data_IF_875785370198
#
_entry.id   IF_875785370198
#
_cell.length_a   1.000
_cell.length_b   1.000
_cell.length_c   1.000
_cell.angle_alpha   90.00
_cell.angle_beta   90.00
_cell.angle_gamma   90.00
#
_symmetry.space_group_name_H-M   'P 1'
#
loop_
_entity.id
_entity.type
_entity.pdbx_description
1 polymer ?
#
# COMPACT_ATOMS: atom_id res chain seq x y z
N UNK A 1 -10.35 26.64 9.27
CA UNK A 1 -9.61 25.75 9.86
C UNK A 1 -9.23 25.00 9.18
N UNK A 2 -8.05 24.60 8.54
CA UNK A 2 -7.71 23.69 7.78
C UNK A 2 -6.34 22.37 8.13
N UNK A 3 -6.58 20.98 8.57
CA UNK A 3 -5.44 19.91 9.07
C UNK A 3 -5.04 19.67 7.58
N UNK A 4 -3.82 19.78 7.03
CA UNK A 4 -2.90 19.22 6.22
C UNK A 4 -2.30 18.10 7.07
N UNK A 5 -2.21 16.61 6.40
CA UNK A 5 -1.90 15.63 6.84
C UNK A 5 -1.18 14.85 5.71
N UNK A 6 0.04 14.07 6.31
CA UNK A 6 0.76 13.15 5.42
C UNK A 6 0.31 11.41 5.59
N UNK A 7 0.95 10.48 4.55
CA UNK A 7 0.00 9.41 4.53
C UNK A 7 0.54 8.58 5.47
N UNK A 8 1.83 8.67 6.03
CA UNK A 8 2.67 8.03 6.89
C UNK A 8 1.89 8.35 8.63
N UNK A 9 1.65 9.60 8.38
CA UNK A 9 0.72 9.62 10.10
C UNK A 9 -0.40 8.86 9.98
N UNK A 10 -1.47 8.26 8.68
CA UNK A 10 -2.97 8.04 8.97
C UNK A 10 -2.34 6.57 8.78
N UNK A 11 -0.82 5.84 8.36
CA UNK A 11 -1.13 4.21 8.37
C UNK A 11 0.28 3.77 8.88
N UNK A 12 -0.19 2.23 9.31
CA UNK A 12 0.84 1.68 10.37
C UNK A 12 2.26 1.47 9.85
N UNK A 13 2.43 0.99 9.02
CA UNK A 13 3.75 0.60 8.10
C UNK A 13 3.61 -0.66 8.11
N UNK A 14 1.94 -1.47 8.15
CA UNK A 14 1.89 -2.46 8.14
C UNK A 14 1.12 -3.00 7.11
N UNK A 15 2.09 -3.86 6.09
CA UNK A 15 1.61 -4.24 4.88
C UNK A 15 -0.04 -5.21 4.74
N UNK A 16 -1.35 -4.87 4.21
CA UNK A 16 -1.91 -5.79 4.32
C UNK A 16 -2.60 -5.94 2.70
N UNK A 17 -3.18 -7.01 2.49
CA UNK A 17 -4.15 -7.48 1.45
C UNK A 17 -4.92 -6.74 1.01
N UNK A 18 -5.40 -5.46 -0.35
CA UNK A 18 -6.22 -5.35 -0.37
C UNK A 18 -7.48 -5.43 -1.51
N UNK A 19 -6.61 -6.06 -2.43
CA UNK A 19 -7.84 -7.01 -3.35
C UNK A 19 -6.71 -8.20 -3.96
N UNK A 20 -7.69 -8.91 -4.69
CA UNK A 20 -6.90 -9.73 -5.64
C UNK A 20 -7.62 -9.86 -6.74
N UNK A 21 -7.11 -9.88 -7.98
CA UNK A 21 -7.21 -9.84 -9.40
C UNK A 21 -7.05 -11.22 -10.15
N UNK A 22 -7.91 -11.88 -9.95
CA UNK A 22 -8.14 -13.04 -10.99
C UNK A 22 -7.40 -12.88 -12.23
N UNK A 23 -6.38 -13.55 -12.57
CA UNK A 23 -6.24 -13.44 -14.57
C UNK A 23 -7.38 -14.35 -15.03
N UNK A 24 -7.61 -13.57 -16.24
CA UNK A 24 -8.79 -14.87 -17.24
C UNK A 24 -8.50 -16.51 -17.40
N UNK A 25 -7.13 -15.98 -17.59
CA UNK A 25 -6.27 -17.64 -17.95
C UNK A 25 -5.69 -18.34 -16.65
N UNK A 26 -6.77 -17.54 -15.22
CA UNK A 26 -5.82 -18.46 -14.09
C UNK A 26 -6.01 -20.05 -14.26
N UNK A 27 -4.81 -20.59 -13.85
CA UNK A 27 -5.50 -22.43 -14.20
C UNK A 27 -5.72 -23.03 -12.71
N UNK A 28 -6.11 -21.77 -11.72
CA UNK A 28 -6.50 -22.62 -10.50
C UNK A 28 -7.71 -21.46 -10.19
N UNK A 29 -8.31 -21.60 -8.93
CA UNK A 29 -9.34 -20.63 -8.23
C UNK A 29 -8.93 -19.69 -7.38
N UNK A 30 -9.37 -18.77 -7.18
CA UNK A 30 -9.05 -17.64 -6.21
C UNK A 30 -8.84 -18.15 -5.08
N UNK A 31 -9.43 -18.90 -4.51
CA UNK A 31 -8.91 -19.95 -3.02
C UNK A 31 -7.81 -20.54 -2.79
N UNK A 32 -7.49 -21.21 -3.69
CA UNK A 32 -6.29 -21.91 -4.51
C UNK A 32 -5.42 -20.68 -4.56
N UNK A 33 -4.81 -20.15 -5.55
CA UNK A 33 -4.05 -19.04 -5.60
C UNK A 33 -3.54 -18.47 -4.28
N UNK A 34 -4.77 -17.66 -3.46
CA UNK A 34 -4.73 -17.14 -2.44
C UNK A 34 -4.01 -18.23 -1.54
N UNK A 35 -4.32 -19.61 -1.16
CA UNK A 35 -3.44 -20.30 -0.08
C UNK A 35 -2.14 -20.64 -0.93
N UNK A 36 -2.06 -20.93 -1.94
CA UNK A 36 -0.34 -20.85 -2.57
C UNK A 36 0.65 -19.81 -2.34
N UNK A 37 -0.22 -18.67 -2.28
CA UNK A 37 0.36 -17.05 -2.47
C UNK A 37 0.96 -17.36 -1.09
N UNK A 38 0.32 -17.63 0.10
CA UNK A 38 0.49 -17.74 1.72
C UNK A 38 1.26 -18.38 1.99
N UNK A 39 1.82 -20.20 1.14
CA UNK A 39 2.16 -20.67 1.93
C UNK A 39 3.28 -20.62 1.43
N UNK A 40 3.87 -20.03 0.17
CA UNK A 40 4.93 -19.85 -0.49
C UNK A 40 5.75 -18.49 0.35
N UNK A 41 5.06 -17.81 0.35
CA UNK A 41 5.18 -16.67 0.76
C UNK A 41 5.91 -16.01 2.95
N UNK A 42 5.54 -17.34 3.75
CA UNK A 42 5.66 -17.69 4.72
C UNK A 42 6.97 -18.21 4.51
N UNK A 43 7.66 -18.38 3.42
CA UNK A 43 9.66 -18.31 3.29
C UNK A 43 9.94 -17.60 3.04
N UNK A 44 9.24 -15.74 2.95
CA UNK A 44 10.04 -15.32 2.62
C UNK A 44 10.37 -14.21 3.86
N UNK A 45 11.54 -13.34 3.95
CA UNK A 45 12.13 -12.43 4.88
C UNK A 45 11.66 -11.06 4.46
N UNK A 46 10.77 -10.92 3.35
CA UNK A 46 10.16 -9.73 2.70
C UNK A 46 9.45 -9.31 3.92
N UNK A 47 9.25 -7.58 4.06
CA UNK A 47 7.87 -7.15 4.84
C UNK A 47 6.73 -7.12 4.16
N UNK A 48 6.51 -7.18 2.93
CA UNK A 48 5.10 -7.47 2.00
C UNK A 48 4.64 -8.74 2.17
N UNK A 49 5.59 -10.23 2.69
CA UNK A 49 5.28 -11.42 2.93
C UNK A 49 4.14 -11.12 3.93
N UNK A 50 4.52 -10.58 4.81
CA UNK A 50 3.37 -10.52 6.07
C UNK A 50 1.73 -10.21 5.69
N UNK A 51 1.77 -9.53 4.74
CA UNK A 51 0.19 -9.10 3.93
C UNK A 51 -0.72 -10.51 3.95
N UNK A 52 0.08 -10.91 3.43
CA UNK A 52 -0.35 -12.95 3.31
C UNK A 52 -0.19 -13.86 4.69
N UNK A 53 0.10 -13.21 5.78
CA UNK A 53 0.13 -14.12 6.84
C UNK A 53 -1.04 -14.09 7.51
N UNK A 54 -1.86 -13.46 7.31
CA UNK A 54 -3.48 -13.94 8.03
C UNK A 54 -4.37 -14.20 7.45
N UNK A 55 -3.46 -15.02 5.99
CA UNK A 55 -4.38 -15.94 5.50
C UNK A 55 -4.40 -17.38 5.48
N UNK A 56 -5.35 -17.87 6.36
CA UNK A 56 -5.48 -19.23 6.56
C UNK A 56 -5.15 -20.40 5.59
N UNK A 57 -4.32 -20.74 6.21
CA UNK A 57 -4.19 -21.77 4.98
C UNK A 57 -4.19 -23.47 6.07
N UNK A 58 -5.04 -24.14 5.40
CA UNK A 58 -4.96 -25.82 6.26
C UNK A 58 -3.15 -26.15 6.18
N UNK A 59 -2.93 -27.86 6.20
CA UNK A 59 -1.62 -28.36 6.41
C UNK A 59 -1.38 -27.77 4.84
N UNK A 60 -0.24 -27.75 4.60
CA UNK A 60 0.99 -27.98 3.41
C UNK A 60 2.10 -26.94 3.81
N UNK A 61 3.08 -26.82 3.05
CA UNK A 61 4.27 -26.70 3.12
C UNK A 61 4.69 -26.35 1.80
N UNK A 62 5.25 -25.09 1.08
CA UNK A 62 6.14 -24.87 -0.08
C UNK A 62 7.40 -25.51 0.01
N UNK A 63 8.16 -26.05 -0.74
CA UNK A 63 8.93 -27.03 -1.05
C UNK A 63 9.96 -26.37 -1.95
N UNK A 64 11.47 -26.85 -2.21
CA UNK A 64 12.29 -26.40 -2.60
C UNK A 64 12.17 -24.32 -3.47
N UNK A 65 12.15 -23.86 -2.12
CA UNK A 65 11.29 -22.39 -2.21
C UNK A 65 13.28 -21.40 -2.31
N UNK A 66 12.69 -20.50 -2.93
CA UNK A 66 14.31 -20.37 -3.71
C UNK A 66 13.51 -18.32 -3.65
N UNK A 67 14.02 -17.71 -2.41
CA UNK A 67 13.77 -15.99 -2.92
C UNK A 67 15.01 -15.22 -3.45
N UNK A 68 14.46 -14.40 -4.55
CA UNK A 68 15.42 -13.74 -5.66
C UNK A 68 15.27 -12.23 -5.18
N UNK A 69 16.20 -11.58 -4.73
CA UNK A 69 16.47 -10.37 -4.14
C UNK A 69 15.64 -9.39 -5.16
N UNK A 70 14.92 -8.64 -4.46
CA UNK A 70 14.56 -7.29 -5.04
C UNK A 70 13.27 -7.95 -6.10
N UNK A 71 12.91 -9.29 -6.42
CA UNK A 71 11.89 -9.56 -7.40
C UNK A 71 10.96 -10.70 -6.61
N UNK A 72 11.48 -11.19 -6.26
CA UNK A 72 10.22 -12.31 -5.35
C UNK A 72 10.58 -13.61 -5.15
N UNK A 73 10.04 -14.73 -4.94
CA UNK A 73 10.01 -15.58 -4.34
C UNK A 73 9.82 -17.09 -5.32
N UNK A 74 10.24 -18.26 -5.55
CA UNK A 74 9.25 -19.00 -6.34
C UNK A 74 8.93 -20.25 -5.55
N UNK A 75 8.81 -21.51 -5.97
CA UNK A 75 8.80 -22.91 -5.36
C UNK A 75 7.89 -23.67 -5.56
N UNK A 76 7.69 -24.84 -4.95
CA UNK A 76 7.05 -26.27 -5.42
C UNK A 76 5.73 -26.21 -3.91
N UNK A 77 4.63 -25.78 -3.77
CA UNK A 77 3.53 -25.64 -3.59
C UNK A 77 2.18 -26.88 -3.79
N UNK A 78 2.08 -27.99 -3.60
CA UNK A 78 1.22 -29.18 -3.76
C UNK A 78 1.00 -29.58 -4.93
N UNK A 79 2.90 -29.56 -5.18
CA UNK A 79 3.37 -30.52 -6.77
C UNK A 79 2.94 -29.17 -7.49
N UNK A 80 2.42 -27.98 -7.46
CA UNK A 80 2.39 -27.03 -8.77
C UNK A 80 4.10 -26.13 -8.66
N UNK A 81 4.45 -25.68 -9.43
CA UNK A 81 5.08 -24.64 -9.51
C UNK A 81 4.73 -23.09 -9.71
N UNK A 82 4.91 -22.75 -8.05
CA UNK A 82 4.29 -21.33 -7.66
C UNK A 82 5.56 -20.07 -7.89
N UNK A 83 5.22 -19.13 -8.37
CA UNK A 83 5.92 -17.61 -8.68
C UNK A 83 5.44 -16.64 -7.71
N UNK A 84 5.67 -16.16 -6.94
CA UNK A 84 5.02 -14.88 -6.52
C UNK A 84 5.87 -13.78 -5.85
N UNK A 85 5.39 -12.33 -7.21
CA UNK A 85 6.75 -11.87 -7.33
C UNK A 85 6.36 -9.64 -8.09
N UNK A 86 7.08 -9.40 -8.42
CA UNK A 86 6.75 -7.90 -8.93
C UNK A 86 6.94 -8.58 -10.85
N UNK A 87 6.23 -7.54 -11.62
CA UNK A 87 6.23 -7.40 -13.09
C UNK A 87 7.66 -8.25 -13.42
N UNK A 88 8.27 -7.71 -13.16
CA UNK A 88 9.83 -7.68 -13.74
C UNK A 88 10.40 -9.45 -13.90
N UNK A 89 10.08 -10.14 -12.47
CA UNK A 89 10.53 -11.37 -12.53
C UNK A 89 9.56 -12.26 -13.23
N UNK A 90 7.91 -12.09 -13.19
CA UNK A 90 7.44 -12.62 -14.08
C UNK A 90 7.81 -12.47 -15.53
N UNK A 91 8.12 -11.42 -15.56
CA UNK A 91 8.32 -11.56 -17.31
C UNK A 91 9.69 -11.87 -17.58
N UNK A 92 10.86 -12.00 -16.68
CA UNK A 92 12.10 -13.02 -16.68
C UNK A 92 12.12 -14.29 -16.99
N UNK A 93 10.43 -14.87 -16.42
CA UNK A 93 10.30 -16.14 -16.24
C UNK A 93 9.30 -16.31 -17.61
N UNK A 94 9.25 -14.94 -19.06
CA UNK A 94 8.49 -15.73 -20.02
C UNK A 94 7.07 -15.63 -19.94
N UNK A 95 6.29 -15.19 -18.53
CA UNK A 95 5.25 -15.16 -18.14
C UNK A 95 4.33 -14.34 -18.41
N UNK A 96 3.32 -13.85 -19.49
CA UNK A 96 2.83 -12.82 -19.51
C UNK A 96 1.56 -12.52 -18.50
N UNK A 97 1.83 -11.25 -18.17
CA UNK A 97 1.13 -10.42 -17.08
C UNK A 97 -0.54 -10.21 -18.10
N UNK A 98 -1.72 -11.03 -17.56
CA UNK A 98 -2.90 -10.86 -18.51
C UNK A 98 -3.81 -9.79 -18.16
N UNK A 99 -3.32 -8.78 -16.96
CA UNK A 99 -4.15 -7.88 -16.13
C UNK A 99 -3.07 -6.40 -15.87
N UNK A 100 -3.43 -5.55 -17.19
CA UNK A 100 -2.62 -4.03 -16.78
C UNK A 100 -3.10 -3.96 -15.75
N UNK A 101 -3.14 -3.63 -13.99
CA UNK A 101 -3.56 -3.15 -12.93
C UNK A 101 -2.64 -1.61 -12.83
N UNK A 102 -3.02 -0.80 -14.15
CA UNK A 102 -2.32 0.53 -14.17
C UNK A 102 -2.10 1.21 -12.67
N UNK A 103 -1.04 1.66 -12.66
CA UNK A 103 -0.88 2.48 -11.40
C UNK A 103 -0.08 2.22 -10.19
N UNK A 104 0.99 3.14 -9.58
CA UNK A 104 2.00 2.55 -8.83
C UNK A 104 1.27 2.00 -7.35
N UNK A 105 0.34 1.20 -7.55
CA UNK A 105 -0.09 -0.19 -6.16
C UNK A 105 1.45 -1.02 -5.90
N UNK A 106 1.77 -0.91 -4.33
CA UNK A 106 2.39 -2.45 -4.33
C UNK A 106 1.39 -3.45 -4.86
N UNK A 107 2.12 -4.04 -5.63
CA UNK A 107 1.22 -5.44 -6.64
C UNK A 107 2.65 -6.61 -6.16
N UNK A 108 1.87 -8.12 -5.65
CA UNK A 108 2.28 -9.11 -5.92
C UNK A 108 1.87 -10.24 -7.29
N UNK A 109 2.21 -10.15 -8.09
CA UNK A 109 1.67 -11.22 -9.28
C UNK A 109 2.11 -13.04 -8.83
N UNK A 110 0.96 -13.61 -8.91
CA UNK A 110 1.71 -14.89 -8.44
C UNK A 110 1.49 -15.86 -10.17
N UNK A 111 1.91 -16.26 -10.54
CA UNK A 111 1.66 -17.54 -11.42
C UNK A 111 1.82 -18.68 -10.80
N UNK A 112 1.17 -19.97 -11.39
CA UNK A 112 1.12 -21.09 -11.28
C UNK A 112 1.28 -21.83 -12.40
N UNK A 113 2.52 -23.27 -12.45
CA UNK A 113 2.74 -23.91 -13.43
C UNK A 113 2.70 -22.65 -15.16
N UNK A 114 3.87 -21.74 -15.02
CA UNK A 114 4.38 -20.85 -15.94
C UNK A 114 3.21 -20.34 -16.22
N UNK A 115 1.60 -19.95 -15.76
CA UNK A 115 0.46 -19.47 -16.27
C UNK A 115 0.31 -17.91 -15.06
N UNK A 116 -0.08 -16.71 -15.35
CA UNK A 116 -0.67 -15.38 -14.14
C UNK A 116 -1.43 -16.49 -13.47
N UNK A 117 -1.44 -16.18 -12.61
CA UNK A 117 -2.48 -16.39 -11.87
C UNK A 117 -3.77 -15.25 -11.81
N UNK A 118 -2.59 -14.84 -10.25
CA UNK A 118 -3.73 -13.11 -10.14
C UNK A 118 -2.60 -12.28 -9.86
N UNK A 119 -2.92 -10.87 -9.79
CA UNK A 119 -2.60 -9.94 -8.94
C UNK A 119 -3.18 -9.71 -7.59
N UNK A 120 -2.33 -10.08 -6.26
CA UNK A 120 -2.62 -9.00 -5.04
C UNK A 120 -1.93 -7.71 -5.30
N UNK A 121 -3.23 -7.11 -4.28
CA UNK A 121 -3.03 -5.55 -4.40
C UNK A 121 -2.45 -5.40 -2.86
N UNK A 122 -1.63 -4.92 -2.26
CA UNK A 122 -0.95 -4.64 -0.72
C UNK A 122 -1.06 -3.15 -0.73
N UNK A 123 -2.05 -3.06 0.46
CA UNK A 123 -1.69 -1.47 0.86
C UNK A 123 -1.20 -1.18 2.33
N UNK A 124 -0.36 -0.15 2.42
CA UNK A 124 -0.46 -0.04 4.49
C UNK A 124 -1.74 0.28 5.05
N UNK A 125 -1.54 -0.45 5.67
CA UNK A 125 -3.17 -0.34 6.41
C UNK A 125 -3.09 1.08 7.67
N UNK A 126 -4.32 1.29 7.57
CA UNK A 126 -4.46 2.60 8.13
C UNK A 126 -4.21 2.26 10.04
N UNK A 127 -4.42 3.00 10.85
CA UNK A 127 -4.43 3.32 11.97
C UNK A 127 -5.54 3.17 12.68
N UNK A 128 -5.84 2.80 13.57
CA UNK A 128 -7.51 2.10 13.92
C UNK A 128 -8.06 3.29 14.20
N UNK A 129 -7.33 4.19 14.93
CA UNK A 129 -8.14 5.59 15.73
C UNK A 129 -7.92 6.82 14.11
N UNK A 130 -7.33 6.45 13.39
CA UNK A 130 -7.65 7.47 12.36
C UNK A 130 -8.95 8.48 11.77
N UNK A 131 -9.55 7.48 11.51
CA UNK A 131 -10.82 7.97 11.18
C UNK A 131 -12.00 9.00 12.44
N UNK A 132 -11.36 7.99 13.87
CA UNK A 132 -11.91 8.63 14.82
C UNK A 132 -11.72 10.10 15.06
N UNK A 133 -10.01 10.24 15.14
CA UNK A 133 -9.49 10.77 15.29
C UNK A 133 -9.95 12.54 14.65
N UNK A 134 -9.94 11.91 12.86
CA UNK A 134 -10.63 12.95 12.30
C UNK A 134 -12.03 13.67 12.65
N UNK A 135 -12.63 12.68 12.65
CA UNK A 135 -14.13 13.12 13.00
C UNK A 135 -14.61 13.53 14.42
N UNK A 136 -13.16 13.31 15.22
CA UNK A 136 -13.30 14.43 16.43
C UNK A 136 -12.64 15.74 16.05
N UNK A 137 -11.54 15.59 15.08
CA UNK A 137 -10.87 16.87 14.86
C UNK A 137 -11.89 18.33 14.39
N UNK A 138 -12.90 17.13 13.33
CA UNK A 138 -14.13 17.62 12.22
C UNK A 138 -15.09 18.70 13.52
N UNK A 139 -15.47 17.83 14.52
CA UNK A 139 -16.54 18.33 15.21
C UNK A 139 -15.68 19.17 16.00
N UNK A 140 -14.30 19.54 16.20
CA UNK A 140 -13.61 21.10 16.92
C UNK A 140 -13.52 21.71 16.20
N UNK A 141 -14.15 21.82 14.76
CA UNK A 141 -14.47 23.34 14.06
C UNK A 141 -13.22 23.08 12.62
N UNK A 142 -12.76 22.21 12.55
CA UNK A 142 -11.63 22.09 11.31
C UNK A 142 -11.89 21.40 10.41
N UNK A 143 -12.76 21.69 9.66
CA UNK A 143 -13.58 21.64 8.56
C UNK A 143 -12.92 21.13 7.23
N UNK A 144 -11.82 21.49 6.55
CA UNK A 144 -10.82 21.60 5.58
C UNK A 144 -9.73 20.34 5.96
N UNK A 145 -9.78 19.08 5.88
CA UNK A 145 -8.66 18.16 6.05
C UNK A 145 -8.25 17.28 4.53
N UNK A 146 -6.78 17.28 4.72
CA UNK A 146 -6.34 17.34 3.04
C UNK A 146 -5.00 16.62 3.29
N UNK A 147 -4.95 15.69 2.43
CA UNK A 147 -3.55 14.69 2.63
C UNK A 147 -3.00 15.22 1.59
N UNK A 148 -1.52 15.10 2.00
CA UNK A 148 -0.32 15.20 1.31
C UNK A 148 0.36 14.53 0.89
N UNK A 149 0.07 13.38 -0.57
CA UNK A 149 0.99 11.95 -0.29
C UNK A 149 2.00 11.93 -1.99
N UNK A 150 2.81 11.40 -1.17
CA UNK A 150 3.79 10.72 -2.57
C UNK A 150 3.22 9.34 -3.29
N UNK A 151 2.22 8.53 -2.74
CA UNK A 151 1.28 7.61 -3.50
C UNK A 151 0.79 7.74 -4.74
N UNK A 152 -0.09 7.08 -5.71
CA UNK A 152 -0.85 7.20 -6.50
C UNK A 152 -2.24 7.99 -6.17
N UNK A 153 -2.41 7.94 -7.62
CA UNK A 153 -3.63 8.83 -7.61
C UNK A 153 -4.95 7.99 -6.60
N UNK A 154 -5.15 6.70 -7.25
CA UNK A 154 -6.02 5.73 -7.06
C UNK A 154 -5.66 5.01 -5.02
N UNK A 155 -4.33 5.40 -4.67
CA UNK A 155 -4.38 5.17 -3.53
C UNK A 155 -4.62 6.14 -2.61
N UNK A 156 -4.09 7.40 -2.92
CA UNK A 156 -4.69 8.52 -2.41
C UNK A 156 -5.89 8.46 -2.20
N UNK A 157 -7.14 8.00 -3.14
CA UNK A 157 -8.30 8.19 -3.56
C UNK A 157 -9.02 7.75 -2.66
N UNK A 158 -8.41 6.24 -2.64
CA UNK A 158 -8.85 5.02 -1.79
C UNK A 158 -9.34 5.56 -0.10
N UNK A 159 -7.93 6.04 0.01
CA UNK A 159 -8.11 6.70 1.52
C UNK A 159 -8.22 7.95 2.21
N UNK A 160 -8.54 8.95 1.31
CA UNK A 160 -9.83 10.04 1.56
C UNK A 160 -10.48 9.47 1.36
N UNK A 161 -11.57 8.65 0.71
CA UNK A 161 -13.05 7.64 0.68
C UNK A 161 -12.97 7.65 2.07
N UNK A 162 -12.03 6.34 2.18
CA UNK A 162 -12.50 5.85 3.47
C UNK A 162 -12.28 6.41 5.23
N UNK A 163 -10.97 7.78 4.93
CA UNK A 163 -11.44 8.30 6.35
C UNK A 163 -12.18 9.58 5.86
N UNK A 164 -13.25 9.79 5.19
CA UNK A 164 -13.99 11.17 4.70
C UNK A 164 -13.01 12.58 5.01
N UNK A 165 -11.96 12.52 4.16
CA UNK A 165 -10.96 14.07 3.63
C UNK A 165 -11.80 14.53 2.82
N UNK A 166 -11.53 15.93 2.93
CA UNK A 166 -12.27 17.02 2.07
C UNK A 166 -11.44 16.81 0.46
N UNK A 167 -10.08 16.39 0.30
CA UNK A 167 -9.08 16.48 -0.42
C UNK A 167 -8.02 15.63 -0.46
N UNK A 168 -7.35 15.46 -1.91
CA UNK A 168 -6.23 15.08 -1.50
C UNK A 168 -5.14 15.73 -2.96
N UNK A 169 -4.18 15.48 -2.40
CA UNK A 169 -2.92 15.91 -3.85
C UNK A 169 -1.75 14.59 -3.74
N UNK A 170 -1.71 14.08 -5.16
CA UNK A 170 -1.21 12.55 -4.74
C UNK A 170 0.40 13.00 -6.14
N UNK A 171 0.84 11.67 -5.56
CA UNK A 171 2.32 11.59 -6.83
C UNK A 171 3.55 12.78 -6.25
N UNK A 172 3.38 13.53 -5.56
CA UNK A 172 4.23 14.41 -4.78
C UNK A 172 5.71 13.95 -4.48
N UNK A 173 6.87 14.31 -4.97
CA UNK A 173 7.98 14.02 -4.40
C UNK A 173 7.92 15.16 -3.33
N UNK A 174 8.98 14.65 -2.37
CA UNK A 174 9.35 15.73 -0.70
C UNK A 174 9.30 17.11 -1.23
N UNK A 175 9.81 17.88 -2.42
CA UNK A 175 10.13 19.34 -2.47
C UNK A 175 8.61 19.68 -2.59
N UNK A 176 7.65 18.84 -3.51
CA UNK A 176 6.67 19.60 -4.32
C UNK A 176 5.62 18.97 -2.84
N UNK A 177 5.46 18.36 -2.36
CA UNK A 177 4.73 18.64 -0.82
C UNK A 177 4.87 20.10 -0.01
N UNK A 178 5.89 20.29 -0.14
CA UNK A 178 6.63 21.84 0.59
C UNK A 178 5.70 22.93 -0.18
N UNK A 179 5.68 23.05 -1.60
CA UNK A 179 5.19 24.07 -2.13
C UNK A 179 3.54 23.74 -2.50
N UNK A 180 2.98 22.60 -2.01
CA UNK A 180 1.70 22.20 -1.87
C UNK A 180 1.11 22.61 -0.44
N UNK A 181 1.93 22.62 0.21
CA UNK A 181 1.46 23.05 1.86
C UNK A 181 2.01 24.73 1.92
N UNK A 182 2.84 25.54 1.30
CA UNK A 182 3.05 27.00 1.25
C UNK A 182 1.90 27.66 0.09
N UNK A 183 1.33 26.48 -0.94
CA UNK A 183 -0.10 27.32 -1.63
C UNK A 183 -1.44 27.43 -0.56
N UNK A 184 -1.32 26.15 0.01
CA UNK A 184 -2.68 26.29 1.19
C UNK A 184 -2.49 26.62 1.91
N UNK A 185 -1.06 27.07 2.53
CA UNK A 185 -0.94 27.91 4.14
C UNK A 185 -1.77 29.75 3.21
N UNK A 186 -1.04 30.09 1.91
CA UNK A 186 -1.67 31.48 1.59
C UNK A 186 -3.27 30.91 1.28
N UNK A 187 -3.64 30.40 0.76
CA UNK A 187 -5.17 30.25 0.77
C UNK A 187 -6.27 29.99 2.37
N UNK A 188 -5.21 29.42 3.20
CA UNK A 188 -6.29 29.61 4.51
C UNK A 188 -5.89 29.82 5.83
N UNK A 189 -6.50 30.99 6.50
CA UNK A 189 -5.73 31.91 7.28
C UNK A 189 -5.47 30.90 8.62
N UNK A 190 -5.90 30.11 8.96
CA UNK A 190 -5.37 28.93 10.02
C UNK A 190 -5.32 27.39 9.10
N UNK A 191 -4.24 26.87 9.66
CA UNK A 191 -3.81 25.84 8.70
C UNK A 191 -2.52 25.38 9.76
N UNK A 192 -3.00 23.63 10.03
CA UNK A 192 -2.01 23.01 10.65
C UNK A 192 -1.61 22.09 9.95
N UNK A 193 -0.41 21.10 10.14
CA UNK A 193 0.75 20.71 9.28
C UNK A 193 0.51 19.31 10.81
N UNK A 194 0.29 17.95 10.08
CA UNK A 194 0.89 16.65 10.73
C UNK A 194 1.01 15.48 10.27
N UNK A 195 2.58 15.90 10.48
CA UNK A 195 3.46 14.06 9.99
C UNK A 195 3.79 13.81 10.55
N UNK A 196 4.99 12.51 10.48
CA UNK A 196 5.28 11.33 11.30
C UNK A 196 6.69 11.79 11.46
N UNK A 197 7.31 12.98 10.92
CA UNK A 197 8.88 13.32 11.56
C UNK A 197 9.93 12.74 10.91
N UNK A 198 9.95 11.50 10.58
CA UNK A 198 11.39 10.84 9.67
C UNK A 198 11.79 10.98 8.82
N UNK A 199 10.63 11.98 7.75
CA UNK A 199 10.95 12.78 6.62
C UNK A 199 11.46 14.14 6.82
N UNK A 200 10.79 14.87 7.71
CA UNK A 200 10.19 15.96 8.34
C UNK A 200 11.78 16.93 8.89
N UNK A 201 12.62 16.19 9.57
CA UNK A 201 13.71 16.66 10.04
C UNK A 201 14.79 18.06 9.53
N UNK A 202 14.37 17.66 7.55
CA UNK A 202 15.21 18.80 7.00
C UNK A 202 14.03 19.62 6.50
N UNK A 203 12.91 19.81 6.58
CA UNK A 203 12.02 20.82 6.76
C UNK A 203 11.40 21.69 7.99
N UNK A 204 12.25 21.18 9.00
CA UNK A 204 11.72 21.86 10.00
C UNK A 204 12.43 23.09 11.01
N UNK A 205 12.15 24.18 9.92
CA UNK A 205 12.63 25.25 10.70
C UNK A 205 11.46 26.56 10.85
N UNK A 206 10.56 26.69 10.27
CA UNK A 206 8.88 27.37 10.54
C UNK A 206 8.04 26.89 10.75
N UNK A 207 7.76 25.71 11.62
CA UNK A 207 6.18 25.36 12.26
C UNK A 207 6.07 25.90 13.51
N UNK A 208 5.19 27.14 13.33
CA UNK A 208 5.67 27.83 15.00
C UNK A 208 4.42 26.92 15.66
N UNK A 209 4.92 26.27 16.75
CA UNK A 209 4.20 25.70 17.98
C UNK A 209 3.45 26.33 18.63
N UNK A 210 2.08 25.67 18.91
CA UNK A 210 1.22 26.51 19.45
C UNK A 210 0.63 25.26 20.24
N UNK A 211 1.30 25.64 22.01
CA UNK A 211 0.47 24.84 22.75
C UNK A 211 0.68 26.22 23.82
N UNK A 212 -0.50 25.87 23.99
CA UNK A 212 -1.25 26.51 25.21
C UNK A 212 -1.96 25.76 26.29
#
# INVERSE_FOLDING_TARGET
NSLVIKTGTLTKGEFVLSAVHMSKSSPVSQEQVTRYAALLERNSTHPIAKAFSFIKTDQGQATQVQEISGLGIKGIVDGHSVIAGNAHFLSEQQILLNSELKGEMTTVHVSVDGIHAATFEIEDALKDNAEKTLKTIRKQGIHNQIMLTGDSVEVASRITQKLGLDAFQAQLLPQQKVEAFEKLECKHKHIAYVGDGVNDAQSNSRGRHGGR
#
